data_IF_079635498214
#
_entry.id   IF_079635498214
#
_cell.length_a   1.000
_cell.length_b   1.000
_cell.length_c   1.000
_cell.angle_alpha   90.00
_cell.angle_beta   90.00
_cell.angle_gamma   90.00
#
_symmetry.space_group_name_H-M   'P 1'
#
loop_
_entity.id
_entity.type
_entity.pdbx_description
1 polymer ?
#
# COMPACT_ATOMS: atom_id res chain seq x y z
N UNK A 1 0.81 61.91 0.99
CA UNK A 1 0.69 60.57 2.05
C UNK A 1 -0.01 60.38 2.51
N UNK A 2 -0.62 58.84 1.75
CA UNK A 2 -1.64 58.20 2.51
C UNK A 2 -1.81 56.82 2.21
N UNK A 3 -0.28 55.76 3.04
CA UNK A 3 -0.30 54.70 2.56
C UNK A 3 -1.26 53.62 3.17
N UNK A 4 -2.43 53.07 2.15
CA UNK A 4 -2.94 52.11 2.23
C UNK A 4 -2.26 50.72 2.80
N UNK A 5 -2.42 49.99 3.95
CA UNK A 5 -2.08 49.02 4.74
C UNK A 5 -2.71 48.13 4.60
N UNK A 6 -2.26 46.82 3.64
CA UNK A 6 -3.36 45.64 3.25
C UNK A 6 -3.80 44.39 4.58
N UNK A 7 -4.90 44.81 4.95
CA UNK A 7 -5.16 44.22 6.05
C UNK A 7 -5.45 42.53 5.29
N UNK A 8 -4.43 41.70 5.70
CA UNK A 8 -4.64 40.29 6.60
C UNK A 8 -6.09 39.73 6.44
N UNK A 9 -6.89 39.49 6.32
CA UNK A 9 -7.64 39.39 6.80
C UNK A 9 -7.59 37.56 7.24
N UNK A 10 -7.98 37.26 8.44
CA UNK A 10 -8.06 36.30 8.97
C UNK A 10 -9.43 35.33 8.12
N UNK A 11 -8.97 33.69 8.52
CA UNK A 11 -10.16 32.93 8.48
C UNK A 11 -11.05 33.13 8.87
N UNK A 12 -12.64 33.24 8.65
CA UNK A 12 -13.52 33.67 9.22
C UNK A 12 -13.93 32.10 9.95
N UNK A 13 -14.34 32.15 11.34
CA UNK A 13 -14.72 31.04 11.55
C UNK A 13 -15.75 30.43 11.41
N UNK A 14 -15.62 28.91 11.03
CA UNK A 14 -16.52 28.33 10.59
C UNK A 14 -17.67 27.81 11.56
N UNK A 15 -19.23 28.05 11.10
CA UNK A 15 -20.07 28.24 12.14
C UNK A 15 -20.39 27.00 12.31
N UNK A 16 -20.10 26.05 13.56
CA UNK A 16 -20.29 25.07 13.94
C UNK A 16 -21.75 24.78 14.04
N UNK A 17 -22.62 25.68 13.81
CA UNK A 17 -24.32 25.41 13.85
C UNK A 17 -24.58 24.65 12.46
N UNK A 18 -23.69 25.29 11.21
CA UNK A 18 -23.84 24.39 9.92
C UNK A 18 -23.23 23.16 9.89
N UNK A 19 -22.62 22.50 10.55
CA UNK A 19 -21.54 21.48 10.40
C UNK A 19 -22.84 20.76 11.54
N UNK A 20 -23.45 20.65 12.67
CA UNK A 20 -24.46 20.53 13.00
C UNK A 20 -25.76 20.29 11.91
N UNK A 21 -25.93 21.51 11.30
CA UNK A 21 -27.27 21.33 10.02
C UNK A 21 -26.80 20.70 9.24
N UNK A 22 -25.51 20.51 8.86
CA UNK A 22 -25.53 19.15 7.41
C UNK A 22 -25.44 18.15 7.97
N UNK A 23 -24.75 17.62 9.47
CA UNK A 23 -24.75 16.19 9.88
C UNK A 23 -26.07 15.73 10.07
N UNK A 24 -27.25 16.20 10.55
CA UNK A 24 -28.34 16.06 10.73
C UNK A 24 -29.04 15.83 9.28
N UNK A 25 -28.77 17.07 7.86
CA UNK A 25 -28.92 16.46 6.92
C UNK A 25 -28.64 15.24 6.13
N UNK A 26 -27.98 14.49 6.91
CA UNK A 26 -27.19 13.15 6.02
C UNK A 26 -28.30 12.12 6.40
N UNK A 27 -29.23 12.09 7.41
CA UNK A 27 -30.18 11.07 7.42
C UNK A 27 -31.28 11.45 6.55
N UNK A 28 -31.83 12.27 5.93
CA UNK A 28 -32.98 12.49 4.86
C UNK A 28 -32.31 12.80 3.65
N UNK A 29 -32.85 11.41 2.94
CA UNK A 29 -32.06 11.16 0.93
C UNK A 29 -32.17 12.51 0.75
N UNK A 30 -33.08 13.11 0.76
CA UNK A 30 -32.89 14.78 -0.49
C UNK A 30 -31.70 15.54 -0.26
N UNK A 31 -31.77 15.82 1.24
CA UNK A 31 -30.61 16.75 1.33
C UNK A 31 -29.11 16.16 1.92
N UNK A 32 -29.30 14.30 2.20
CA UNK A 32 -28.04 13.98 2.10
C UNK A 32 -26.57 14.48 1.61
N UNK A 33 -27.07 14.56 -0.17
CA UNK A 33 -26.11 14.48 -1.35
C UNK A 33 -25.50 15.70 -1.12
N UNK A 34 -26.31 17.09 -0.91
CA UNK A 34 -25.55 18.34 -0.39
C UNK A 34 -24.91 18.38 1.06
N UNK A 35 -25.26 17.69 2.04
CA UNK A 35 -24.65 17.87 3.28
C UNK A 35 -22.96 16.77 3.18
N UNK A 36 -23.21 15.56 2.06
CA UNK A 36 -21.98 14.79 2.07
C UNK A 36 -20.98 15.51 1.29
N UNK A 37 -21.31 17.03 0.28
CA UNK A 37 -19.93 17.34 -0.35
C UNK A 37 -19.38 18.68 0.71
N UNK A 38 -20.54 19.34 1.70
CA UNK A 38 -20.14 20.35 2.55
C UNK A 38 -19.15 19.50 3.23
N UNK A 39 -19.91 18.48 4.06
CA UNK A 39 -18.92 17.94 5.27
C UNK A 39 -17.40 17.58 4.72
N UNK A 40 -17.31 16.70 3.98
CA UNK A 40 -16.18 16.02 2.94
C UNK A 40 -15.33 17.36 2.89
N UNK A 41 -15.93 18.60 2.24
CA UNK A 41 -14.79 19.55 2.55
C UNK A 41 -13.82 20.22 3.75
N UNK A 42 -14.99 20.14 4.84
CA UNK A 42 -14.67 20.77 6.30
C UNK A 42 -14.01 19.22 6.65
N UNK A 43 -13.53 18.54 6.40
CA UNK A 43 -12.77 17.52 6.96
C UNK A 43 -11.60 17.87 7.26
N UNK A 44 -11.02 18.14 7.09
CA UNK A 44 -9.53 18.69 7.62
C UNK A 44 -9.12 20.32 8.10
N UNK A 45 -10.39 21.25 8.53
CA UNK A 45 -10.59 21.64 8.76
C UNK A 45 -11.70 22.32 10.46
N UNK A 46 -12.24 20.97 10.66
CA UNK A 46 -12.95 20.70 11.89
C UNK A 46 -12.52 19.47 12.41
N UNK A 47 -11.41 19.37 13.24
CA UNK A 47 -11.00 18.56 14.15
C UNK A 47 -11.81 17.55 14.88
N UNK A 48 -12.88 18.12 15.43
CA UNK A 48 -13.69 17.14 16.04
C UNK A 48 -14.95 16.37 15.34
N UNK A 49 -14.73 16.83 13.99
CA UNK A 49 -15.58 16.34 12.90
C UNK A 49 -16.15 14.53 12.69
N UNK A 50 -15.01 13.75 13.44
CA UNK A 50 -14.84 12.86 13.54
C UNK A 50 -15.90 11.80 14.56
N UNK A 51 -15.75 12.12 15.99
CA UNK A 51 -16.86 12.04 16.81
C UNK A 51 -17.98 12.51 16.44
N UNK A 52 -18.42 13.88 16.02
CA UNK A 52 -19.59 14.64 16.03
C UNK A 52 -20.23 13.50 15.30
N UNK A 53 -19.80 12.78 14.05
CA UNK A 53 -20.29 11.97 12.68
C UNK A 53 -20.73 10.75 13.49
N UNK A 54 -19.59 10.05 14.39
CA UNK A 54 -19.76 9.02 15.12
C UNK A 54 -21.14 8.85 16.45
N UNK A 55 -21.02 10.04 16.57
CA UNK A 55 -22.12 9.77 18.03
C UNK A 55 -23.85 10.56 17.28
N UNK A 56 -23.75 11.40 16.56
CA UNK A 56 -24.69 11.92 15.64
C UNK A 56 -25.77 10.15 14.86
N UNK A 57 -27.22 10.35 15.87
CA UNK A 57 -27.62 9.33 15.23
C UNK A 57 -28.39 9.29 13.87
N UNK A 58 -27.48 8.15 13.19
CA UNK A 58 -28.33 7.51 11.99
C UNK A 58 -27.05 8.25 10.95
N UNK A 59 -26.06 8.80 10.70
CA UNK A 59 -25.27 9.48 10.48
C UNK A 59 -24.12 8.29 9.84
N UNK A 60 -23.30 7.55 10.57
CA UNK A 60 -22.95 6.30 10.38
C UNK A 60 -23.69 5.17 9.43
N UNK A 61 -24.59 4.96 9.65
CA UNK A 61 -25.81 4.41 8.64
C UNK A 61 -25.84 5.06 7.33
N UNK A 62 -26.64 6.27 7.63
CA UNK A 62 -26.43 7.13 6.11
C UNK A 62 -25.02 6.41 5.36
N UNK A 63 -23.88 6.99 6.16
CA UNK A 63 -22.69 6.67 5.30
C UNK A 63 -22.29 5.54 4.42
N UNK A 64 -22.99 4.26 5.29
CA UNK A 64 -22.98 2.87 5.10
C UNK A 64 -24.09 2.60 3.86
N UNK A 65 -25.32 3.22 3.83
CA UNK A 65 -26.42 3.76 2.86
C UNK A 65 -25.49 3.71 1.52
N UNK A 66 -25.08 4.96 1.72
CA UNK A 66 -24.45 5.80 0.26
C UNK A 66 -23.15 5.10 -0.27
N UNK A 67 -22.84 4.15 0.65
CA UNK A 67 -21.92 2.61 -0.15
C UNK A 67 -22.74 1.45 -0.59
N UNK A 68 -23.42 1.09 0.06
CA UNK A 68 -24.29 0.08 -0.19
C UNK A 68 -24.87 0.57 -1.60
N UNK A 69 -25.27 1.43 -2.48
CA UNK A 69 -26.20 1.93 -2.88
C UNK A 69 -25.95 1.00 -4.20
N UNK A 70 -24.46 1.29 -3.96
CA UNK A 70 -23.15 1.63 -5.08
C UNK A 70 -23.22 0.17 -5.91
N UNK A 71 -23.53 -0.91 -4.80
CA UNK A 71 -23.22 -2.17 -4.94
C UNK A 71 -23.79 -2.80 -6.66
N UNK A 72 -25.31 -2.21 -6.27
CA UNK A 72 -25.63 -2.79 -7.94
C UNK A 72 -24.98 -2.41 -9.19
N UNK A 73 -24.29 -1.38 -9.27
CA UNK A 73 -23.71 -0.42 -10.66
C UNK A 73 -22.23 -1.45 -10.27
N UNK A 74 -21.39 -1.97 -9.20
CA UNK A 74 -20.22 -2.48 -9.79
C UNK A 74 -20.75 -4.01 -10.49
N UNK A 75 -21.30 -4.59 -10.51
CA UNK A 75 -21.09 -5.54 -11.33
C UNK A 75 -22.63 -6.23 -11.74
N UNK A 76 -23.24 -6.09 -12.98
CA UNK A 76 -21.92 -5.27 -14.19
C UNK A 76 -21.63 -3.84 -13.66
N UNK A 77 -19.99 -3.62 -14.50
CA UNK A 77 -19.79 -2.22 -14.65
C UNK A 77 -20.73 -1.39 -14.77
N UNK A 78 -21.63 -0.46 -14.33
CA UNK A 78 -22.25 0.58 -14.46
C UNK A 78 -22.16 1.94 -14.05
N UNK A 79 -21.32 1.67 -12.69
CA UNK A 79 -20.48 2.87 -12.12
C UNK A 79 -20.90 4.07 -13.19
N UNK A 80 -21.54 5.55 -12.70
CA UNK A 80 -21.28 6.30 -13.16
C UNK A 80 -20.54 7.76 -12.64
N UNK A 81 -20.08 8.50 -12.89
CA UNK A 81 -19.53 9.41 -12.44
C UNK A 81 -19.99 10.71 -11.22
N UNK A 82 -21.20 10.40 -12.03
CA UNK A 82 -21.88 11.17 -10.48
C UNK A 82 -22.07 10.51 -9.08
N UNK A 83 -22.37 9.17 -9.85
CA UNK A 83 -22.31 7.60 -7.98
C UNK A 83 -21.17 7.74 -8.05
N UNK A 84 -20.17 8.11 -8.32
CA UNK A 84 -18.94 7.77 -8.15
C UNK A 84 -18.71 8.61 -7.21
N UNK A 85 -18.07 9.93 -7.40
CA UNK A 85 -17.91 11.16 -6.59
C UNK A 85 -18.91 11.10 -5.33
N UNK A 86 -20.25 11.04 -5.55
CA UNK A 86 -21.25 10.84 -4.45
C UNK A 86 -20.64 10.13 -3.16
N UNK A 87 -20.34 8.76 -3.65
CA UNK A 87 -19.75 7.66 -2.62
C UNK A 87 -18.86 7.75 -2.18
N UNK A 88 -17.76 8.62 -2.89
CA UNK A 88 -16.37 9.11 -2.59
C UNK A 88 -16.26 10.13 -1.65
N UNK A 89 -17.58 11.08 -1.34
CA UNK A 89 -18.01 12.22 -0.81
C UNK A 89 -17.93 11.28 0.94
N UNK A 90 -19.30 10.18 0.99
CA UNK A 90 -19.24 9.37 2.12
C UNK A 90 -17.94 8.47 2.63
N UNK A 91 -17.11 8.20 1.58
CA UNK A 91 -15.84 7.41 1.83
C UNK A 91 -14.79 8.36 2.47
N UNK A 92 -14.84 9.75 2.09
CA UNK A 92 -13.78 10.03 2.91
C UNK A 92 -14.34 11.02 4.42
N UNK A 93 -15.76 11.28 4.80
CA UNK A 93 -16.18 11.27 6.14
C UNK A 93 -15.74 9.97 6.58
N UNK A 94 -16.17 8.33 6.31
CA UNK A 94 -15.31 7.48 7.01
C UNK A 94 -14.10 7.37 7.03
N UNK A 95 -13.03 7.59 6.19
CA UNK A 95 -11.46 7.68 6.40
C UNK A 95 -11.05 9.04 7.60
N UNK A 96 -11.82 9.62 7.49
CA UNK A 96 -11.79 11.03 8.42
C UNK A 96 -12.50 10.17 9.66
N UNK A 97 -13.49 9.00 9.88
CA UNK A 97 -13.92 8.59 11.43
C UNK A 97 -12.65 7.55 11.37
N UNK A 98 -12.30 7.00 10.52
CA UNK A 98 -10.84 5.76 10.86
C UNK A 98 -9.87 6.57 10.94
N UNK A 99 -9.56 7.71 10.72
CA UNK A 99 -8.50 8.34 11.50
C UNK A 99 -7.95 8.83 12.79
N UNK A 100 -9.25 9.51 13.26
CA UNK A 100 -9.50 10.06 14.67
C UNK A 100 -9.43 8.91 15.53
N UNK A 101 -8.37 9.21 17.05
CA UNK A 101 -8.15 8.08 17.86
C UNK A 101 -9.62 7.84 18.47
N UNK A 102 -10.30 8.06 18.82
CA UNK A 102 -11.62 8.00 19.34
C UNK A 102 -12.19 7.27 19.10
N UNK A 103 -12.53 7.30 17.70
CA UNK A 103 -13.68 6.76 16.58
C UNK A 103 -13.18 5.60 16.21
N UNK A 104 -11.41 5.56 15.91
CA UNK A 104 -11.04 4.34 14.72
C UNK A 104 -11.19 2.75 15.41
N UNK A 105 -11.39 2.82 16.68
CA UNK A 105 -11.30 1.39 17.27
C UNK A 105 -12.58 0.58 17.37
N UNK A 106 -13.75 2.02 17.63
CA UNK A 106 -14.95 1.77 17.09
C UNK A 106 -15.40 0.93 15.57
N UNK A 107 -14.93 2.10 14.54
CA UNK A 107 -15.12 1.92 13.09
C UNK A 107 -14.60 0.74 13.18
N UNK A 108 -13.55 0.08 13.43
CA UNK A 108 -12.81 -1.67 13.38
C UNK A 108 -13.35 -2.32 13.80
N UNK A 109 -14.25 -2.31 15.03
CA UNK A 109 -15.28 -3.41 15.90
C UNK A 109 -16.49 -3.34 15.30
N UNK A 110 -17.05 -2.04 14.96
CA UNK A 110 -18.18 -1.87 14.32
C UNK A 110 -17.83 -2.92 12.29
N UNK A 111 -16.77 -3.43 11.66
CA UNK A 111 -16.68 -4.33 10.73
C UNK A 111 -16.63 -3.32 9.86
N UNK A 112 -16.37 -1.75 9.29
CA UNK A 112 -17.09 -0.85 8.49
C UNK A 112 -16.40 -1.12 7.54
N UNK A 113 -14.80 -1.67 7.67
CA UNK A 113 -13.64 -2.04 6.29
C UNK A 113 -14.52 -2.93 5.36
N UNK A 114 -14.49 -3.96 5.56
CA UNK A 114 -15.36 -5.03 4.75
C UNK A 114 -16.45 -4.36 3.82
N UNK A 115 -17.03 -3.82 3.83
CA UNK A 115 -18.38 -2.82 3.24
C UNK A 115 -17.48 -2.24 2.19
N UNK A 116 -16.19 -1.92 2.33
CA UNK A 116 -15.12 -1.14 1.01
C UNK A 116 -14.75 -2.22 0.30
N UNK A 117 -14.96 -3.68 0.48
CA UNK A 117 -14.03 -4.59 -0.53
C UNK A 117 -14.44 -4.79 -1.47
N UNK A 118 -16.11 -4.98 -1.53
CA UNK A 118 -16.68 -4.95 -3.27
C UNK A 118 -15.70 -4.29 -4.21
N UNK A 119 -15.29 -2.43 -3.71
CA UNK A 119 -14.95 -1.87 -4.84
C UNK A 119 -13.46 -2.21 -4.86
N UNK A 120 -12.73 -2.48 -3.93
CA UNK A 120 -11.26 -3.05 -4.30
C UNK A 120 -11.07 -4.55 -5.39
N UNK A 121 -12.47 -5.28 -5.18
CA UNK A 121 -12.16 -5.74 -6.25
C UNK A 121 -12.09 -5.38 -7.82
N UNK A 122 -12.60 -4.43 -8.33
CA UNK A 122 -12.94 -3.95 -9.28
C UNK A 122 -11.62 -3.81 -10.87
N UNK A 123 -10.86 -4.17 -10.39
CA UNK A 123 -9.40 -3.93 -10.96
C UNK A 123 -9.82 -4.02 -12.30
N UNK A 124 -10.79 -4.80 -12.85
CA UNK A 124 -10.78 -5.22 -14.39
C UNK A 124 -10.91 -4.11 -14.79
N UNK A 125 -12.31 -2.91 -14.17
CA UNK A 125 -12.70 -1.61 -14.82
C UNK A 125 -11.57 -0.30 -14.52
N UNK A 126 -11.29 -0.32 -15.56
CA UNK A 126 -9.82 1.16 -16.02
C UNK A 126 -11.06 2.04 -15.75
N UNK A 127 -11.97 2.62 -15.94
CA UNK A 127 -12.54 3.84 -15.62
C UNK A 127 -12.39 4.70 -15.04
N UNK A 128 -12.36 5.96 -15.42
CA UNK A 128 -12.41 7.15 -14.12
C UNK A 128 -13.25 6.94 -13.01
N UNK A 129 -14.45 6.67 -13.17
CA UNK A 129 -15.26 6.51 -11.79
C UNK A 129 -15.16 5.48 -10.83
N UNK A 130 -14.34 4.27 -11.39
CA UNK A 130 -13.88 2.80 -11.02
C UNK A 130 -12.15 3.28 -10.11
N UNK A 131 -11.79 4.19 -11.19
CA UNK A 131 -10.53 3.90 -10.72
C UNK A 131 -10.44 4.91 -9.17
N UNK A 132 -11.10 6.11 -8.80
CA UNK A 132 -11.60 7.12 -8.24
C UNK A 132 -12.36 6.16 -7.13
N UNK A 133 -13.25 5.52 -6.92
CA UNK A 133 -14.06 5.15 -6.16
C UNK A 133 -12.64 3.94 -5.48
N UNK A 134 -12.02 3.18 -5.59
CA UNK A 134 -10.82 1.85 -5.41
C UNK A 134 -9.58 3.16 -4.86
N UNK A 135 -9.09 4.46 -5.32
CA UNK A 135 -8.70 4.91 -4.51
C UNK A 135 -9.00 5.23 -3.42
N UNK A 136 -10.05 5.92 -3.48
CA UNK A 136 -10.56 6.93 -1.89
C UNK A 136 -11.13 5.73 -0.91
N UNK A 137 -11.59 4.48 -1.26
CA UNK A 137 -11.47 2.95 -0.60
C UNK A 137 -10.45 2.95 0.08
N UNK A 138 -8.76 2.67 -0.86
CA UNK A 138 -8.13 2.21 -0.22
C UNK A 138 -7.16 3.35 0.27
N UNK A 139 -7.64 4.87 0.26
CA UNK A 139 -8.01 5.62 1.41
C UNK A 139 -8.47 5.72 2.77
N UNK A 140 -9.29 5.09 2.97
CA UNK A 140 -9.89 4.85 4.20
C UNK A 140 -8.62 3.66 4.56
N UNK A 141 -8.89 2.56 4.00
CA UNK A 141 -7.92 1.20 4.73
C UNK A 141 -6.38 1.76 5.25
N UNK A 142 -5.74 3.02 4.35
CA UNK A 142 -4.76 3.52 4.65
C UNK A 142 -4.67 4.44 5.45
N UNK A 143 -5.73 5.17 6.33
CA UNK A 143 -6.03 5.49 7.28
C UNK A 143 -6.06 4.85 8.43
N UNK A 144 -6.49 4.13 8.65
CA UNK A 144 -6.19 3.09 9.62
C UNK A 144 -4.84 2.39 9.76
N UNK A 145 -4.50 1.90 8.74
CA UNK A 145 -2.86 1.39 9.12
C UNK A 145 -1.74 2.40 9.03
N UNK A 146 -2.02 3.69 9.42
CA UNK A 146 -1.22 4.69 9.85
C UNK A 146 -0.57 4.71 11.09
N UNK A 147 -1.86 4.39 11.85
CA UNK A 147 -1.22 3.98 13.47
C UNK A 147 -0.54 3.15 13.59
N UNK A 148 -0.22 2.08 12.90
CA UNK A 148 0.55 1.16 14.03
C UNK A 148 -0.27 0.50 14.62
N UNK A 149 -1.14 0.34 14.71
CA UNK A 149 -2.01 -0.51 15.72
C UNK A 149 -2.09 -1.48 15.16
N UNK A 150 -1.98 -3.03 16.32
CA UNK A 150 -1.68 -4.22 16.15
C UNK A 150 -3.08 -4.76 15.89
N UNK A 151 -4.37 -4.48 16.17
CA UNK A 151 -5.34 -4.99 15.98
C UNK A 151 -6.24 -4.43 14.90
N UNK A 152 -5.73 -3.66 14.26
CA UNK A 152 -5.96 -2.77 13.21
C UNK A 152 -5.09 -3.81 12.19
N UNK A 153 -4.27 -4.05 12.45
CA UNK A 153 -3.06 -5.50 11.61
C UNK A 153 -4.09 -6.65 11.55
N UNK A 154 -3.91 -6.91 12.82
CA UNK A 154 -4.94 -8.43 12.86
C UNK A 154 -6.18 -8.25 12.19
N UNK A 155 -7.56 -7.53 12.37
CA UNK A 155 -8.68 -7.42 11.55
C UNK A 155 -8.17 -7.43 10.45
N UNK A 156 -7.33 -6.82 9.65
CA UNK A 156 -7.00 -6.73 8.28
C UNK A 156 -6.19 -8.16 7.67
N UNK A 157 -5.84 -8.69 8.49
CA UNK A 157 -4.84 -10.42 8.44
C UNK A 157 -6.58 -11.18 8.04
N UNK A 158 -7.61 -10.69 8.81
CA UNK A 158 -8.72 -11.91 9.23
C UNK A 158 -9.59 -11.49 8.48
N UNK A 159 -9.76 -10.49 7.78
CA UNK A 159 -10.42 -10.30 6.82
C UNK A 159 -10.03 -10.43 5.40
N UNK A 160 -9.06 -10.63 4.78
CA UNK A 160 -8.04 -10.80 3.53
C UNK A 160 -7.76 -9.73 2.78
N UNK A 161 -7.51 -9.04 3.31
CA UNK A 161 -7.14 -7.48 2.93
C UNK A 161 -5.86 -7.81 1.76
N UNK A 162 -4.41 -8.48 1.99
CA UNK A 162 -3.49 -9.00 1.38
C UNK A 162 -3.89 -9.41 0.10
N UNK A 163 -4.72 -10.43 -0.71
CA UNK A 163 -4.97 -10.61 -1.96
C UNK A 163 -5.77 -9.52 -2.33
N UNK A 164 -6.48 -8.68 -2.16
CA UNK A 164 -6.81 -7.47 -2.48
C UNK A 164 -6.06 -6.30 -3.01
N UNK A 165 -4.81 -5.91 -2.22
CA UNK A 165 -3.69 -5.07 -1.85
C UNK A 165 -2.80 -5.96 -3.20
N UNK A 166 -2.35 -7.26 -3.21
CA UNK A 166 -1.35 -7.65 -4.40
C UNK A 166 -2.22 -7.35 -5.93
N UNK A 167 -3.55 -7.55 -6.02
CA UNK A 167 -4.59 -7.41 -7.10
C UNK A 167 -4.50 -6.31 -7.67
N UNK A 168 -4.32 -5.19 -6.90
CA UNK A 168 -4.28 -3.73 -7.20
C UNK A 168 -2.75 -3.37 -7.40
N UNK A 169 -2.06 -3.90 -7.00
CA UNK A 169 -0.45 -3.74 -6.81
C UNK A 169 -0.23 -4.33 -8.38
N UNK A 170 -0.69 -5.14 -8.49
CA UNK A 170 -0.33 -5.71 -10.15
C UNK A 170 -1.36 -4.92 -11.56
N UNK A 171 -2.62 -4.47 -10.65
CA UNK A 171 -3.25 -4.09 -11.96
C UNK A 171 -3.72 -2.78 -11.62
N UNK A 172 -3.52 -1.80 -10.73
CA UNK A 172 -4.24 -0.44 -10.65
C UNK A 172 -3.26 0.29 -11.27
N UNK A 173 -3.85 2.14 -11.39
CA UNK A 173 -3.36 2.89 -11.96
C UNK A 173 -1.90 3.20 -10.86
N UNK A 174 -0.92 3.95 -10.67
CA UNK A 174 0.39 4.20 -10.10
C UNK A 174 -0.54 5.07 -8.83
N UNK A 175 -1.27 5.47 -8.16
CA UNK A 175 -1.88 6.00 -7.29
C UNK A 175 -2.07 4.62 -6.27
N UNK A 176 -3.27 4.26 -7.06
CA UNK A 176 -3.65 3.00 -6.63
C UNK A 176 -2.69 2.12 -6.08
N UNK A 177 -1.88 1.59 -6.63
CA UNK A 177 -0.37 1.04 -6.51
C UNK A 177 0.39 1.58 -5.56
N UNK A 178 0.56 2.74 -4.97
CA UNK A 178 1.02 3.56 -4.07
C UNK A 178 0.64 3.20 -3.04
N UNK A 179 -0.71 3.33 -2.99
CA UNK A 179 -1.40 3.20 -1.47
C UNK A 179 -1.50 2.02 -1.18
N UNK A 180 -1.88 0.93 -2.26
CA UNK A 180 -2.18 -0.79 -1.65
C UNK A 180 -0.52 -1.15 -0.94
N UNK A 181 0.35 -0.80 -1.78
CA UNK A 181 1.89 -1.16 -1.54
C UNK A 181 2.33 -0.09 -0.24
N UNK A 182 1.59 0.88 0.58
CA UNK A 182 2.13 1.33 1.52
C UNK A 182 0.70 0.36 2.59
N UNK A 183 -0.08 -0.20 2.44
CA UNK A 183 -1.21 -0.80 2.98
C UNK A 183 -0.17 -2.27 3.71
N UNK A 184 0.09 -2.68 2.10
CA UNK A 184 0.77 -4.12 2.49
C UNK A 184 2.46 -4.03 3.14
N UNK A 185 3.40 -2.88 3.62
CA UNK A 185 3.88 -2.01 3.43
C UNK A 185 4.03 -2.31 5.46
N UNK A 186 2.68 -1.30 6.05
CA UNK A 186 2.19 -1.56 7.20
C UNK A 186 1.76 -2.80 7.59
N UNK A 187 1.16 -3.72 7.42
CA UNK A 187 0.99 -5.14 7.26
C UNK A 187 1.88 -5.47 7.51
N UNK A 188 3.78 -5.44 6.44
CA UNK A 188 4.73 -6.47 6.88
C UNK A 188 5.56 -5.49 7.95
N UNK A 189 5.38 -4.34 7.96
CA UNK A 189 6.09 -3.69 9.50
C UNK A 189 5.94 -4.35 10.99
N UNK A 190 4.28 -4.94 10.90
CA UNK A 190 4.04 -5.44 12.15
C UNK A 190 4.64 -6.58 12.11
N UNK A 191 5.13 -7.49 13.68
CA UNK A 191 5.70 -9.07 13.43
C UNK A 191 4.85 -10.03 13.19
N UNK A 192 3.13 -9.82 13.80
CA UNK A 192 2.22 -10.49 12.74
C UNK A 192 1.97 -10.67 11.39
N UNK A 193 1.97 -9.51 11.20
CA UNK A 193 1.38 -9.46 9.56
C UNK A 193 2.76 -10.38 8.70
N UNK A 194 4.30 -9.79 9.04
CA UNK A 194 5.50 -10.42 8.59
C UNK A 194 5.26 -12.00 8.55
N UNK A 195 4.75 -12.37 9.91
CA UNK A 195 5.04 -13.73 10.67
C UNK A 195 3.91 -14.84 9.30
N UNK A 196 2.70 -13.82 9.05
CA UNK A 196 1.69 -14.27 8.36
C UNK A 196 2.01 -14.58 7.02
N UNK A 197 2.70 -13.57 6.69
CA UNK A 197 2.52 -13.42 5.07
C UNK A 197 3.91 -14.33 4.39
N UNK A 198 5.39 -14.50 5.17
CA UNK A 198 5.98 -15.83 5.44
C UNK A 198 5.63 -17.07 6.00
N UNK A 199 4.70 -17.30 6.72
CA UNK A 199 3.66 -18.64 6.94
C UNK A 199 4.00 -19.86 6.17
N UNK A 200 3.53 -19.53 4.71
CA UNK A 200 3.33 -20.59 3.76
C UNK A 200 4.57 -19.85 2.53
N UNK A 201 4.68 -20.96 2.11
CA UNK A 201 5.92 -20.82 0.62
C UNK A 201 4.50 -19.93 -0.19
N UNK A 202 3.74 -20.53 -1.00
CA UNK A 202 2.24 -19.54 -1.31
C UNK A 202 2.35 -18.07 -1.19
N UNK A 203 2.03 -17.79 -0.03
CA UNK A 203 1.90 -16.60 0.56
C UNK A 203 2.97 -15.69 0.42
N UNK A 204 4.53 -15.72 0.36
CA UNK A 204 5.62 -15.47 0.39
C UNK A 204 5.87 -15.37 -1.12
N UNK A 205 5.82 -16.51 -1.80
CA UNK A 205 6.00 -16.33 -3.53
C UNK A 205 4.84 -15.13 -4.08
N UNK A 206 4.04 -15.21 -4.21
CA UNK A 206 2.58 -14.46 -4.39
C UNK A 206 3.00 -13.13 -3.99
N UNK A 207 4.01 -12.64 -3.01
CA UNK A 207 3.90 -11.52 -2.88
C UNK A 207 5.47 -10.98 -3.51
N UNK A 208 6.65 -11.43 -3.40
CA UNK A 208 7.54 -11.31 -3.70
C UNK A 208 7.36 -11.42 -5.38
N UNK A 209 6.52 -12.37 -6.52
CA UNK A 209 6.22 -11.77 -7.44
C UNK A 209 5.57 -10.68 -8.26
N UNK A 210 4.77 -10.47 -6.90
CA UNK A 210 4.15 -9.23 -7.40
C UNK A 210 4.69 -7.76 -7.48
N UNK A 211 5.83 -7.89 -6.01
CA UNK A 211 6.55 -6.87 -5.66
C UNK A 211 8.29 -6.64 -7.05
N UNK A 212 8.20 -8.27 -7.52
CA UNK A 212 8.93 -8.43 -8.65
C UNK A 212 8.94 -7.67 -9.80
N UNK A 213 7.48 -7.50 -10.25
CA UNK A 213 6.42 -7.53 -11.42
C UNK A 213 6.59 -5.61 -11.47
N UNK A 214 6.37 -5.44 -9.92
CA UNK A 214 6.23 -3.89 -9.85
C UNK A 214 8.03 -3.19 -9.76
N UNK A 215 8.96 -4.32 -9.67
CA UNK A 215 10.38 -3.65 -10.07
C UNK A 215 10.43 -3.36 -11.32
N UNK A 216 10.17 -4.51 -12.47
CA UNK A 216 10.53 -4.53 -13.36
C UNK A 216 9.49 -3.49 -14.53
N UNK A 217 8.11 -3.16 -13.78
CA UNK A 217 7.68 -1.76 -14.43
C UNK A 217 8.18 -0.64 -14.28
N UNK A 218 8.64 -0.40 -12.36
CA UNK A 218 9.66 0.85 -12.07
C UNK A 218 10.47 1.05 -12.90
N UNK A 219 11.46 0.17 -13.55
CA UNK A 219 12.22 0.30 -14.58
C UNK A 219 12.47 1.15 -15.98
N UNK A 220 10.64 0.91 -16.49
CA UNK A 220 10.22 1.22 -17.78
C UNK A 220 9.36 2.60 -17.36
N UNK A 221 8.75 2.90 -16.10
CA UNK A 221 8.19 4.16 -15.61
C UNK A 221 8.26 4.35 -14.38
N UNK A 222 9.50 5.32 -14.15
CA UNK A 222 9.81 5.37 -12.54
C UNK A 222 9.17 6.24 -12.08
N UNK A 223 9.00 5.91 -10.80
CA UNK A 223 7.71 6.75 -9.92
C UNK A 223 8.59 6.32 -8.53
N UNK A 224 9.24 7.17 -8.00
CA UNK A 224 10.10 7.69 -6.67
C UNK A 224 9.50 7.05 -5.36
N UNK A 225 8.01 7.51 -5.36
CA UNK A 225 6.92 7.23 -4.37
C UNK A 225 6.94 5.82 -4.40
N UNK A 226 6.70 5.08 -5.49
CA UNK A 226 6.07 3.40 -5.58
C UNK A 226 7.23 2.95 -4.99
N UNK A 227 8.77 3.50 -5.73
CA UNK A 227 9.89 2.58 -5.37
C UNK A 227 10.17 2.26 -3.62
N UNK A 228 9.85 3.52 -2.86
CA UNK A 228 10.21 3.81 -1.25
C UNK A 228 9.70 2.17 -1.27
N UNK A 229 8.00 2.61 -1.31
CA UNK A 229 7.20 1.40 -0.52
C UNK A 229 7.83 -0.27 -0.74
N UNK A 230 8.17 -0.65 -2.30
CA UNK A 230 8.83 -1.70 -2.84
C UNK A 230 9.85 -2.19 -1.93
N UNK A 231 11.15 -1.15 -1.96
CA UNK A 231 11.82 -1.74 -1.28
C UNK A 231 11.88 -1.61 0.26
N UNK A 232 10.82 -0.64 0.70
CA UNK A 232 10.75 -0.72 2.30
C UNK A 232 10.10 -2.18 2.23
N UNK A 233 9.22 -2.84 1.70
CA UNK A 233 8.29 -4.16 1.58
C UNK A 233 9.38 -5.52 1.52
N UNK A 234 10.77 -5.20 0.63
CA UNK A 234 11.55 -6.69 0.36
C UNK A 234 12.83 -6.21 1.59
N UNK A 235 13.16 -4.98 2.06
CA UNK A 235 13.72 -5.01 3.51
C UNK A 235 13.20 -5.76 4.53
N UNK A 236 11.85 -5.60 4.89
CA UNK A 236 11.13 -6.24 5.77
C UNK A 236 11.11 -7.43 5.79
N UNK A 237 10.77 -8.25 4.44
CA UNK A 237 10.82 -9.49 4.14
C UNK A 237 12.57 -10.11 4.50
N UNK A 238 13.20 -9.73 4.50
CA UNK A 238 14.59 -9.87 4.12
C UNK A 238 15.03 -10.23 6.14
N UNK A 239 14.23 -9.44 7.19
CA UNK A 239 14.04 -10.04 8.26
C UNK A 239 13.73 -11.21 8.67
N UNK A 240 13.30 -12.28 7.88
CA UNK A 240 12.64 -13.31 8.35
C UNK A 240 13.59 -14.11 7.57
N UNK A 241 13.83 -15.07 8.10
CA UNK A 241 15.22 -16.26 7.93
C UNK A 241 14.67 -16.78 6.62
N UNK A 242 13.84 -17.45 6.59
CA UNK A 242 13.00 -17.96 5.14
C UNK A 242 12.93 -17.34 3.92
N UNK A 243 12.36 -16.21 4.04
CA UNK A 243 12.17 -15.40 3.10
C UNK A 243 13.53 -14.65 2.53
N UNK A 244 14.32 -14.52 3.97
CA UNK A 244 15.95 -14.01 3.46
C UNK A 244 15.95 -14.96 2.46
N UNK A 245 16.23 -15.94 2.42
CA UNK A 245 17.23 -17.39 1.69
C UNK A 245 16.41 -17.23 0.43
N UNK A 246 15.29 -17.51 0.40
CA UNK A 246 14.67 -17.47 -1.35
C UNK A 246 14.48 -16.31 -1.58
N UNK A 247 14.88 -15.00 -1.18
CA UNK A 247 15.28 -13.71 -1.96
C UNK A 247 16.49 -13.28 -2.31
N UNK A 248 17.36 -14.53 -2.09
CA UNK A 248 19.39 -14.57 -2.43
C UNK A 248 18.74 -14.98 -4.01
N UNK A 249 17.64 -15.91 -4.10
CA UNK A 249 17.65 -16.31 -5.36
C UNK A 249 16.79 -15.62 -6.23
N UNK A 250 15.73 -15.02 -5.74
CA UNK A 250 14.77 -14.21 -6.52
C UNK A 250 14.50 -12.51 -6.57
N UNK A 251 15.60 -11.98 -5.59
CA UNK A 251 15.64 -10.46 -5.60
C UNK A 251 15.60 -9.84 -7.49
N UNK A 252 14.84 -8.97 -7.72
CA UNK A 252 15.16 -8.45 -9.13
C UNK A 252 16.82 -7.73 -9.15
N UNK A 253 17.17 -7.99 -10.61
CA UNK A 253 18.46 -7.59 -10.44
C UNK A 253 18.50 -5.85 -10.69
N UNK A 254 17.58 -5.17 -11.06
CA UNK A 254 17.08 -3.70 -10.87
C UNK A 254 17.48 -3.45 -9.77
N UNK A 255 17.16 -4.22 -8.68
CA UNK A 255 17.59 -3.41 -7.59
C UNK A 255 18.56 -4.08 -6.68
N UNK A 256 19.52 -4.49 -7.87
CA UNK A 256 21.17 -4.71 -7.81
C UNK A 256 22.32 -3.59 -8.03
N UNK A 257 21.15 -3.57 -9.45
CA UNK A 257 22.67 -2.60 -10.47
C UNK A 257 22.01 -1.31 -10.19
N UNK A 258 22.74 -0.47 -11.37
CA UNK A 258 22.50 1.48 -11.64
C UNK A 258 21.33 1.42 -11.98
N UNK A 259 20.10 0.73 -12.30
CA UNK A 259 18.67 1.09 -12.65
C UNK A 259 18.14 2.16 -12.10
N UNK A 260 18.03 2.43 -10.63
CA UNK A 260 17.21 3.27 -10.06
C UNK A 260 17.76 4.65 -9.18
N UNK A 261 19.50 4.86 -10.01
CA UNK A 261 20.42 5.23 -9.07
C UNK A 261 19.91 6.49 -9.21
N UNK A 262 19.34 7.12 -10.48
CA UNK A 262 18.21 8.81 -10.74
C UNK A 262 17.78 8.59 -9.87
N UNK A 263 16.42 7.69 -10.05
CA UNK A 263 15.21 7.90 -9.30
C UNK A 263 15.65 8.05 -7.40
N UNK A 264 16.62 7.36 -7.14
CA UNK A 264 16.89 7.61 -5.39
C UNK A 264 17.88 8.74 -5.38
N UNK A 265 18.20 9.71 -6.46
CA UNK A 265 19.62 10.38 -5.84
C UNK A 265 19.14 11.38 -4.92
N UNK A 266 17.76 11.70 -4.81
CA UNK A 266 17.42 12.63 -3.86
C UNK A 266 16.74 11.96 -2.23
N UNK A 267 16.44 11.02 -2.49
CA UNK A 267 15.97 10.05 -1.29
C UNK A 267 17.13 9.19 -0.47
N UNK A 268 17.60 9.82 0.51
CA UNK A 268 18.41 9.09 1.02
C UNK A 268 18.43 7.81 2.15
N UNK A 269 17.24 7.78 2.51
CA UNK A 269 16.01 7.33 3.09
C UNK A 269 16.04 5.76 2.38
N UNK A 270 15.59 5.91 1.05
CA UNK A 270 15.42 4.36 0.12
C UNK A 270 16.61 4.02 -0.36
N UNK A 271 18.13 4.79 -0.56
CA UNK A 271 18.81 4.49 -0.65
C UNK A 271 19.48 3.38 0.54
N UNK A 272 19.82 4.03 1.67
CA UNK A 272 19.67 3.27 3.19
C UNK A 272 19.08 2.13 3.17
N UNK A 273 17.84 2.34 3.03
CA UNK A 273 16.97 0.77 2.94
C UNK A 273 17.57 -0.27 2.12
N UNK A 274 17.66 -0.02 0.58
CA UNK A 274 18.33 -0.55 -0.51
C UNK A 274 19.20 -0.69 -0.35
N UNK A 275 20.48 -0.62 0.52
CA UNK A 275 21.57 -0.80 0.92
C UNK A 275 21.59 -1.99 2.22
N UNK A 276 21.05 -1.67 3.03
CA UNK A 276 20.48 -2.60 4.17
C UNK A 276 19.92 -3.91 3.61
N UNK A 277 19.13 -4.35 2.29
CA UNK A 277 18.37 -5.11 2.17
C UNK A 277 19.64 -5.62 1.06
N UNK A 278 20.44 -5.18 0.55
CA UNK A 278 21.88 -6.20 -0.56
C UNK A 278 22.44 -6.49 0.55
N UNK A 279 22.85 -5.76 1.64
CA UNK A 279 23.65 -6.19 2.71
C UNK A 279 23.16 -7.58 3.48
N UNK A 280 21.88 -7.64 4.28
CA UNK A 280 21.35 -9.00 4.56
C UNK A 280 21.36 -10.24 3.49
N UNK A 281 21.14 -9.91 2.68
CA UNK A 281 21.17 -10.67 1.23
C UNK A 281 22.91 -11.53 1.13
N UNK A 282 23.47 -10.73 1.29
CA UNK A 282 25.13 -11.24 1.21
C UNK A 282 25.15 -12.81 2.06
N UNK A 283 25.91 -13.71 1.64
CA UNK A 283 26.19 -14.88 2.11
C UNK A 283 27.23 -14.70 3.64
N UNK A 284 27.04 -15.16 4.52
CA UNK A 284 28.03 -14.86 5.42
C UNK A 284 29.38 -15.47 4.67
N UNK A 285 30.33 -14.35 4.26
CA UNK A 285 31.19 -15.60 3.93
C UNK A 285 32.06 -15.41 5.62
N UNK A 286 32.38 -16.17 6.62
CA UNK A 286 33.25 -16.59 7.74
C UNK A 286 34.74 -16.83 6.52
N UNK A 287 34.91 -15.12 7.17
CA UNK A 287 36.50 -15.47 6.82
C UNK A 287 37.23 -16.11 7.86
N UNK A 288 37.38 -17.51 7.14
CA UNK A 288 38.45 -18.31 8.11
C UNK A 288 39.65 -18.04 8.41
N UNK A 289 40.18 -16.66 9.57
CA UNK A 289 41.21 -16.37 9.93
C UNK A 289 42.31 -17.48 10.26
N UNK A 290 42.90 -17.73 9.41
CA UNK A 290 44.10 -18.92 9.61
C UNK A 290 44.30 -20.50 8.97
N UNK A 291 44.63 -20.31 7.44
CA UNK A 291 45.22 -21.07 6.86
C UNK A 291 46.56 -20.46 6.01
N UNK A 292 47.46 -19.93 6.71
CA UNK A 292 48.65 -19.86 6.27
C UNK A 292 49.59 -21.09 6.90
N UNK A 293 50.17 -21.88 5.90
CA UNK A 293 51.39 -21.95 5.79
C UNK A 293 52.07 -22.97 4.09
N UNK A 294 52.60 -22.41 3.26
CA UNK A 294 52.84 -22.63 1.92
C UNK A 294 53.61 -24.18 1.82
N UNK A 295 54.09 -24.79 0.08
CA UNK A 295 55.08 -24.91 -0.38
C UNK A 295 54.79 -25.33 -1.79
N UNK A 296 55.40 -24.77 -3.01
CA UNK A 296 55.92 -25.00 -4.22
C UNK A 296 54.96 -25.88 -4.64
N UNK A 297 55.45 -25.77 -6.18
CA UNK A 297 55.14 -26.30 -7.59
C UNK A 297 54.53 -26.22 -8.82
N UNK A 298 54.79 -25.08 -9.60
CA UNK A 298 54.81 -25.04 -11.19
C UNK A 298 54.93 -26.63 -11.93
N UNK A 299 54.53 -26.27 -12.92
CA UNK A 299 53.77 -26.00 -13.67
C UNK A 299 52.85 -27.10 -15.31
N UNK A 300 51.55 -26.33 -15.57
CA UNK A 300 51.32 -26.42 -17.22
C UNK A 300 50.20 -27.96 -17.42
N UNK A 301 49.34 -27.46 -18.02
CA UNK A 301 47.91 -27.75 -18.48
C UNK A 301 46.83 -27.54 -19.40
N UNK A 302 46.65 -26.70 -20.13
CA UNK A 302 45.52 -26.60 -21.38
C UNK A 302 44.18 -25.83 -20.97
N UNK A 303 44.39 -24.71 -22.16
CA UNK A 303 43.12 -23.76 -22.68
C UNK A 303 41.89 -24.90 -22.83
N UNK A 304 40.36 -23.84 -22.51
CA UNK A 304 39.48 -24.29 -22.53
C UNK A 304 38.71 -23.30 -22.85
N UNK A 305 37.82 -23.25 -23.78
CA UNK A 305 36.88 -22.38 -24.01
C UNK A 305 35.69 -21.96 -23.51
N UNK A 306 35.04 -21.00 -22.38
CA UNK A 306 33.70 -20.32 -22.10
C UNK A 306 32.90 -20.02 -23.13
N UNK A 307 31.79 -20.73 -23.66
CA UNK A 307 30.85 -19.71 -24.18
C UNK A 307 29.90 -18.78 -23.20
N UNK A 308 30.01 -17.42 -24.11
CA UNK A 308 28.87 -16.46 -23.17
C UNK A 308 27.60 -16.80 -23.61
N UNK A 309 26.86 -16.56 -22.42
CA UNK A 309 25.69 -16.27 -22.55
C UNK A 309 25.13 -15.14 -22.26
N UNK A 310 24.08 -14.75 -23.10
CA UNK A 310 23.78 -13.39 -22.97
C UNK A 310 22.31 -13.56 -22.55
N UNK A 311 21.76 -12.69 -21.98
CA UNK A 311 20.77 -12.52 -21.25
C UNK A 311 19.21 -12.57 -21.51
N UNK A 312 18.24 -12.83 -20.90
CA UNK A 312 16.99 -12.17 -20.79
C UNK A 312 15.86 -13.46 -21.42
N UNK A 313 15.67 -14.58 -20.47
CA UNK A 313 14.17 -15.41 -20.58
C UNK A 313 14.19 -15.86 -18.94
N UNK A 314 13.09 -15.62 -18.47
CA UNK A 314 11.94 -16.30 -17.42
C UNK A 314 12.50 -16.25 -15.86
N UNK A 315 12.19 -14.90 -15.56
CA UNK A 315 12.37 -15.07 -14.16
C UNK A 315 11.04 -15.91 -13.67
N UNK A 316 9.58 -15.71 -14.21
CA UNK A 316 8.96 -17.13 -14.00
C UNK A 316 9.05 -17.93 -14.14
N UNK A 317 9.91 -18.80 -14.91
CA UNK A 317 10.12 -20.17 -14.85
C UNK A 317 11.06 -20.80 -13.88
N UNK A 318 11.90 -19.49 -13.19
CA UNK A 318 13.02 -20.04 -11.99
C UNK A 318 12.31 -20.27 -10.80
N UNK A 319 10.83 -19.77 -10.62
CA UNK A 319 10.49 -19.81 -9.22
C UNK A 319 9.45 -21.32 -9.48
N UNK A 320 9.45 -22.15 -10.13
CA UNK A 320 8.56 -23.35 -9.99
C UNK A 320 9.20 -24.52 -9.03
N UNK A 321 11.04 -24.36 -10.60
CA UNK A 321 11.88 -25.50 -10.10
C UNK A 321 13.14 -25.48 -8.87
N UNK A 322 13.47 -24.00 -8.44
CA UNK A 322 14.83 -24.36 -7.73
C UNK A 322 14.28 -24.28 -6.57
N UNK A 323 12.99 -23.58 -5.94
CA UNK A 323 12.71 -23.92 -4.69
C UNK A 323 12.21 -24.81 -4.62
N UNK A 324 11.68 -25.93 -4.98
CA UNK A 324 11.21 -27.35 -4.91
C UNK A 324 12.05 -28.21 -4.08
N UNK A 325 13.31 -27.83 -4.76
CA UNK A 325 14.25 -29.04 -4.07
C UNK A 325 15.09 -27.97 -2.90
N UNK A 326 14.73 -27.30 -2.30
CA UNK A 326 16.11 -26.56 -1.37
C UNK A 326 15.01 -26.64 0.12
N UNK A 327 14.09 -27.33 0.26
CA UNK A 327 12.89 -27.78 1.20
C UNK A 327 12.44 -29.04 1.37
N UNK A 328 13.39 -29.97 1.36
CA UNK A 328 13.38 -31.51 2.76
C UNK A 328 14.28 -31.02 4.06
#
# INVERSE_FOLDING_TARGET
>A
MSTSAPTTQAPKPIELEKIYQWINELSTPATRENALIELSRQREAVQDLAPMLWHSFGSIAALLQEVISVYPAINPPTLTAHQSNRVCNSLALLQCVASHPETRSLFLQAHIPIFLYPFLHTTLSKTRPFEYLRLTSLGVIGALVKTDEQDVITFLLSTEIIPLCLKIMEQGSELSKTVATFILQKILTDDTGLAYICQTYERFSHVAKVLGLMVINLSKEPSSRLLKHVVRCYLRLSDNPRAKEALRACLPDQLKDSTFADCLKDDASTKKWLAQLIKNLEPFTTMNPGQNIPMQGNPLGQLGQQPAISPSANVLSQFTDQAYNMIK
#
